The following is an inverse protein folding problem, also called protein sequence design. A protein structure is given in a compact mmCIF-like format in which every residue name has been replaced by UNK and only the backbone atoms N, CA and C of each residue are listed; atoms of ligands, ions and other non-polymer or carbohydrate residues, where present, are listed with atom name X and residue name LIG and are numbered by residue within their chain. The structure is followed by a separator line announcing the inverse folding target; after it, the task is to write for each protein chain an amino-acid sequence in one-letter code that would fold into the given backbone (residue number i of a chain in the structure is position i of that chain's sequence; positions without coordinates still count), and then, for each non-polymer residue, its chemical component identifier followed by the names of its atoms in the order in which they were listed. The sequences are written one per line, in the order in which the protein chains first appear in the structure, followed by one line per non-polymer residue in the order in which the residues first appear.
data_IF_454897725279
#
_entry.id   IF_454897725279
#
_cell.length_a   1.000
_cell.length_b   1.000
_cell.length_c   1.000
_cell.angle_alpha   90.00
_cell.angle_beta   90.00
_cell.angle_gamma   90.00
#
_symmetry.space_group_name_H-M   'P 1'
#
loop_
_entity.id
_entity.type
_entity.pdbx_description
1 polymer ?
#
# COMPACT_ATOMS: atom_id res chain seq x y z
N UNK A 1 22.23 7.48 -16.36
CA UNK A 1 21.81 6.52 -17.55
C UNK A 1 20.31 6.10 -17.01
N UNK A 2 19.31 6.09 -17.03
CA UNK A 2 17.93 5.34 -17.12
C UNK A 2 18.36 4.00 -17.21
N UNK A 3 17.94 3.12 -16.36
CA UNK A 3 17.55 1.40 -16.69
C UNK A 3 16.26 0.77 -17.62
N UNK A 4 16.14 0.21 -19.23
CA UNK A 4 14.79 -0.35 -19.20
C UNK A 4 14.04 -0.92 -17.85
N UNK A 5 12.98 -0.93 -18.41
CA UNK A 5 11.42 -1.50 -17.68
C UNK A 5 11.32 -2.79 -18.70
N UNK A 6 11.75 -3.64 -18.16
CA UNK A 6 11.48 -5.06 -19.32
C UNK A 6 10.25 -5.62 -18.92
N UNK A 7 9.82 -5.80 -20.08
CA UNK A 7 8.24 -6.11 -20.63
C UNK A 7 7.48 -5.36 -20.57
N UNK A 8 7.34 -3.97 -20.36
CA UNK A 8 7.04 -2.80 -20.54
C UNK A 8 6.15 -2.45 -21.62
N UNK A 9 4.92 -2.01 -21.80
CA UNK A 9 4.29 -1.79 -23.44
C UNK A 9 4.54 -0.23 -23.57
N UNK A 10 5.21 0.64 -24.09
CA UNK A 10 5.82 1.98 -23.95
C UNK A 10 4.60 2.62 -24.48
N UNK A 11 3.49 1.98 -25.55
CA UNK A 11 1.99 3.26 -25.60
C UNK A 11 1.28 3.09 -24.86
N UNK A 12 1.39 2.29 -23.66
CA UNK A 12 0.05 2.74 -22.60
C UNK A 12 1.10 3.01 -21.31
N UNK A 13 2.72 3.14 -21.37
CA UNK A 13 3.34 3.38 -19.92
C UNK A 13 2.96 4.60 -19.15
N UNK A 14 2.92 4.14 -17.90
CA UNK A 14 2.57 5.46 -17.50
C UNK A 14 3.02 5.23 -15.64
N UNK A 15 3.71 6.83 -15.67
CA UNK A 15 4.39 6.69 -14.07
C UNK A 15 3.21 7.21 -13.32
N UNK A 16 2.83 6.54 -12.43
CA UNK A 16 1.93 7.11 -11.43
C UNK A 16 1.59 7.64 -9.89
N UNK A 17 3.17 7.51 -9.44
CA UNK A 17 3.50 8.13 -8.38
C UNK A 17 4.09 6.94 -7.20
N UNK A 18 4.64 7.43 -6.32
CA UNK A 18 5.26 6.42 -5.04
C UNK A 18 6.20 5.19 -5.54
N UNK A 19 6.94 5.53 -6.76
CA UNK A 19 7.30 4.76 -7.55
C UNK A 19 6.85 3.46 -8.05
N UNK A 20 5.71 3.83 -8.78
CA UNK A 20 4.89 3.02 -9.34
C UNK A 20 4.86 3.31 -10.94
N UNK A 21 4.33 2.66 -11.66
CA UNK A 21 4.11 2.77 -12.98
C UNK A 21 3.10 1.83 -13.42
N UNK A 22 2.62 1.58 -14.50
CA UNK A 22 1.05 0.65 -14.87
C UNK A 22 1.57 1.10 -16.87
N UNK A 23 1.22 -0.19 -17.10
CA UNK A 23 0.54 -0.66 -18.77
C UNK A 23 -0.60 -0.66 -18.25
N UNK A 24 -1.20 -1.26 -19.90
CA UNK A 24 -2.79 -1.49 -19.82
C UNK A 24 -2.61 -2.79 -19.69
N UNK A 25 -1.68 -3.87 -18.95
CA UNK A 25 -1.89 -5.31 -18.37
C UNK A 25 -0.49 -5.26 -17.28
N UNK A 26 0.32 -4.49 -17.24
CA UNK A 26 1.30 -4.44 -16.25
C UNK A 26 1.22 -3.49 -15.24
N UNK A 27 1.90 -3.65 -14.16
CA UNK A 27 2.31 -2.77 -12.98
C UNK A 27 3.63 -3.24 -12.55
N UNK A 28 4.32 -2.61 -12.37
CA UNK A 28 5.81 -2.40 -12.08
C UNK A 28 5.66 -1.33 -10.43
N UNK A 29 6.97 -1.51 -10.19
CA UNK A 29 7.29 -0.70 -8.25
C UNK A 29 9.13 -0.52 -9.11
N UNK A 30 9.69 0.40 -9.26
CA UNK A 30 10.94 0.86 -9.27
C UNK A 30 11.45 -0.02 -10.58
N UNK A 31 10.91 0.05 -11.61
CA UNK A 31 11.01 -0.56 -12.94
C UNK A 31 10.55 -2.46 -12.62
N UNK A 32 10.21 -2.62 -11.84
CA UNK A 32 10.27 -4.16 -11.93
C UNK A 32 8.68 -4.83 -12.04
N UNK A 33 8.26 -5.71 -12.35
CA UNK A 33 7.10 -5.99 -12.71
C UNK A 33 6.40 -6.27 -11.18
N UNK A 34 5.68 -6.22 -11.25
CA UNK A 34 4.89 -6.52 -10.10
C UNK A 34 3.56 -8.38 -10.03
N UNK A 35 3.90 -8.92 -9.29
CA UNK A 35 3.08 -10.19 -9.99
C UNK A 35 1.68 -10.01 -8.76
N UNK A 36 0.53 -10.70 -9.59
CA UNK A 36 -0.70 -11.00 -9.11
C UNK A 36 -1.55 -9.73 -9.36
N UNK A 37 -1.45 -8.85 -9.93
CA UNK A 37 -2.05 -7.43 -9.64
C UNK A 37 -2.90 -7.25 -10.81
N UNK A 38 -4.03 -6.36 -11.11
CA UNK A 38 -5.28 -5.86 -11.78
C UNK A 38 -4.81 -4.85 -12.16
N UNK A 39 -4.24 -4.55 -13.47
CA UNK A 39 -3.46 -3.15 -13.58
C UNK A 39 -4.95 -2.33 -14.27
N UNK A 40 -5.55 -2.90 -14.42
CA UNK A 40 -7.37 -1.71 -15.14
C UNK A 40 -7.76 -1.06 -13.37
N UNK A 41 -7.45 -2.13 -12.45
CA UNK A 41 -8.66 -1.43 -11.18
C UNK A 41 -7.09 -0.72 -10.07
N UNK A 42 -5.62 -1.19 -10.87
CA UNK A 42 -4.83 -0.58 -10.01
C UNK A 42 -4.48 1.04 -9.71
N UNK A 43 -4.56 1.02 -8.35
CA UNK A 43 -4.42 2.78 -8.13
C UNK A 43 -3.68 2.64 -6.86
N UNK A 44 -3.03 3.91 -6.18
CA UNK A 44 -2.69 4.21 -4.89
C UNK A 44 -3.34 4.73 -4.21
N UNK A 45 -3.24 4.14 -3.04
CA UNK A 45 -3.85 4.43 -1.82
C UNK A 45 -2.73 5.82 -0.92
N UNK A 46 -1.36 5.56 -0.89
CA UNK A 46 -0.53 6.82 -0.96
C UNK A 46 0.38 6.27 0.06
N UNK A 47 1.65 6.92 0.73
CA UNK A 47 2.83 6.35 1.12
C UNK A 47 3.28 5.10 0.64
N UNK A 48 3.28 4.88 -0.93
CA UNK A 48 3.99 3.27 -1.39
C UNK A 48 2.85 2.36 -1.22
N UNK A 49 1.87 2.39 -0.45
CA UNK A 49 0.73 1.55 -0.43
C UNK A 49 -0.14 2.13 -1.91
N UNK A 50 -0.65 0.85 -2.40
CA UNK A 50 -1.41 0.49 -3.65
C UNK A 50 -2.51 -0.56 -3.44
N UNK A 51 -3.32 -0.50 -4.57
CA UNK A 51 -4.65 -1.63 -4.31
C UNK A 51 -4.95 -1.45 -5.44
N UNK A 52 -5.58 -2.86 -6.11
CA UNK A 52 -6.66 -3.30 -7.09
C UNK A 52 -7.78 -3.68 -6.23
N UNK A 53 -8.51 -4.47 -7.13
CA UNK A 53 -10.32 -4.36 -6.85
C UNK A 53 -10.10 -5.64 -5.42
N UNK A 54 -8.84 -6.32 -5.16
CA UNK A 54 -8.39 -7.96 -4.94
C UNK A 54 -7.57 -7.69 -3.76
N UNK A 55 -6.88 -6.77 -4.08
CA UNK A 55 -4.89 -7.27 -3.43
C UNK A 55 -4.82 -6.20 -2.69
N UNK A 56 -4.34 -5.59 -2.05
CA UNK A 56 -3.31 -4.88 -1.65
C UNK A 56 -1.84 -4.98 -1.64
N UNK A 57 -1.27 -3.79 -1.67
CA UNK A 57 0.48 -4.27 -1.86
C UNK A 57 1.16 -2.45 -1.30
N UNK A 58 2.06 -3.28 -0.84
CA UNK A 58 2.91 -1.78 -0.13
C UNK A 58 4.21 -2.45 -1.07
N UNK A 59 5.24 -1.18 -1.38
CA UNK A 59 6.34 -1.50 -2.36
C UNK A 59 6.58 -2.01 -3.16
N UNK A 60 5.43 -2.79 -3.91
CA UNK A 60 5.52 -3.59 -4.78
C UNK A 60 5.30 -4.94 -4.19
N UNK A 61 5.05 -5.20 -3.03
CA UNK A 61 4.93 -6.43 -2.70
C UNK A 61 3.30 -6.58 -2.34
N UNK A 62 2.52 -8.05 -2.35
CA UNK A 62 1.08 -8.27 -1.79
C UNK A 62 1.10 -8.66 -0.79
N UNK A 63 0.26 -7.34 0.05
CA UNK A 63 -0.12 -7.33 1.39
C UNK A 63 -1.41 -8.59 1.96
N UNK A 64 -0.61 -9.98 2.58
CA UNK A 64 -1.58 -10.89 3.04
C UNK A 64 -2.42 -10.34 3.89
N UNK A 65 -4.03 -10.93 4.13
CA UNK A 65 -4.94 -11.13 4.20
C UNK A 65 -5.64 -9.63 4.57
N UNK A 66 -5.08 -8.49 3.38
CA UNK A 66 -5.67 -7.52 3.67
C UNK A 66 -6.71 -7.33 2.68
N UNK A 67 -7.95 -6.40 2.85
CA UNK A 67 -9.39 -6.17 2.33
C UNK A 67 -8.88 -5.22 1.74
N UNK A 68 -9.03 -5.34 0.23
CA UNK A 68 -8.71 -4.23 -0.71
C UNK A 68 -9.61 -3.15 -0.47
N UNK A 69 -11.16 -3.37 -0.43
CA UNK A 69 -12.69 -2.83 -0.59
C UNK A 69 -12.54 -1.70 0.86
N UNK A 70 -11.65 -2.36 1.76
CA UNK A 70 -12.07 -1.05 2.72
C UNK A 70 -10.80 -0.43 3.87
N UNK A 71 -9.54 -0.97 2.48
CA UNK A 71 -8.53 -0.17 2.65
C UNK A 71 -8.07 0.90 2.87
N UNK A 72 -7.84 1.46 3.60
CA UNK A 72 -7.49 3.28 4.08
C UNK A 72 -6.01 3.14 4.23
N UNK A 73 -5.36 4.28 3.59
CA UNK A 73 -4.47 5.11 4.32
C UNK A 73 -4.34 5.53 5.33
N UNK A 74 -3.83 5.86 6.71
CA UNK A 74 -4.30 6.32 7.90
C UNK A 74 -3.12 7.77 7.58
N UNK A 75 -1.93 7.63 7.47
CA UNK A 75 -1.21 9.12 7.41
C UNK A 75 0.16 7.68 8.24
N UNK A 76 1.41 8.64 8.24
CA UNK A 76 2.95 8.43 8.91
C UNK A 76 2.98 7.33 8.59
N UNK A 77 2.93 6.19 7.39
CA UNK A 77 3.26 4.95 7.17
C UNK A 77 2.25 3.74 7.28
N UNK A 78 1.24 4.07 8.67
CA UNK A 78 0.02 3.60 8.82
C UNK A 78 -0.93 3.44 7.68
N UNK A 79 -2.16 2.35 7.58
CA UNK A 79 -3.05 2.25 7.09
C UNK A 79 -3.87 1.32 7.70
N UNK A 80 -5.30 1.00 7.65
CA UNK A 80 -6.57 0.29 7.62
C UNK A 80 -7.31 0.00 6.88
N UNK A 81 -7.78 -1.15 7.36
CA UNK A 81 -8.86 -1.80 6.56
C UNK A 81 -9.73 -2.85 7.70
N UNK A 82 -10.94 -3.63 7.10
CA UNK A 82 -11.51 -4.30 7.98
C UNK A 82 -11.00 -5.46 9.18
N UNK A 83 -9.73 -5.87 8.78
CA UNK A 83 -9.51 -7.00 9.30
C UNK A 83 -7.93 -6.44 10.42
N UNK A 84 -7.94 -5.22 10.43
CA UNK A 84 -6.55 -4.57 11.22
C UNK A 84 -5.66 -3.88 10.82
N UNK A 85 -5.10 -3.08 11.69
CA UNK A 85 -4.05 -1.96 11.51
C UNK A 85 -2.72 -2.43 10.78
N UNK A 86 -2.27 -1.73 9.58
CA UNK A 86 -1.22 -2.20 9.05
C UNK A 86 -0.20 -0.81 9.17
N UNK A 87 1.13 -1.04 9.43
CA UNK A 87 2.36 0.21 9.16
C UNK A 87 3.50 -0.73 8.00
N UNK A 88 3.68 -0.12 7.43
CA UNK A 88 4.95 -0.30 6.46
C UNK A 88 4.57 -1.70 5.45
N UNK A 89 3.21 -2.00 5.17
CA UNK A 89 2.99 -3.08 4.81
C UNK A 89 2.90 -4.31 5.53
N UNK A 90 3.14 -4.14 7.12
CA UNK A 90 2.88 -5.31 7.95
C UNK A 90 1.72 -4.86 8.58
N UNK A 91 1.01 -6.05 8.89
CA UNK A 91 -0.02 -5.94 9.82
C UNK A 91 0.05 -6.12 11.29
N UNK A 92 -0.25 -5.52 12.30
CA UNK A 92 -0.21 -5.44 13.65
C UNK A 92 -1.06 -6.13 14.56
N UNK A 93 -0.85 -7.28 14.54
CA UNK A 93 -1.42 -8.21 15.89
C UNK A 93 -1.85 -7.70 17.08
N UNK A 94 -3.27 -8.09 17.33
CA UNK A 94 -4.05 -7.09 18.19
C UNK A 94 -4.20 -5.80 18.36
N UNK A 95 -4.09 -5.33 16.61
CA UNK A 95 -4.54 -3.59 16.43
C UNK A 95 -5.85 -3.55 15.85
N UNK A 96 -6.81 -2.71 16.44
CA UNK A 96 -8.08 -2.38 16.11
C UNK A 96 -8.74 -1.74 15.63
N UNK A 97 -8.93 -1.43 13.91
CA UNK A 97 -9.39 -0.63 13.13
C UNK A 97 -10.56 0.52 13.90
N UNK A 98 -11.53 -0.01 14.74
CA UNK A 98 -12.33 0.70 15.21
C UNK A 98 -11.85 1.93 16.07
N UNK A 99 -10.88 1.64 16.95
CA UNK A 99 -10.80 2.14 18.14
C UNK A 99 -9.15 2.90 17.82
N UNK A 100 -8.73 2.81 16.36
CA UNK A 100 -7.81 2.94 15.89
C UNK A 100 -7.28 4.94 15.86
N UNK A 101 -6.73 5.45 17.09
CA UNK A 101 -6.99 7.21 16.71
C UNK A 101 -5.38 8.02 16.95
N UNK A 102 -5.00 8.46 15.92
CA UNK A 102 -3.72 9.82 16.74
C UNK A 102 -3.84 10.15 17.48
N UNK A 103 -3.27 9.87 18.75
CA UNK A 103 -2.58 10.90 19.87
C UNK A 103 -1.90 12.34 19.26
N UNK A 104 -1.01 11.93 18.45
CA UNK A 104 0.24 13.17 17.74
C UNK A 104 0.53 12.45 16.90
N UNK A 105 1.46 13.00 16.24
CA UNK A 105 2.20 12.70 15.18
C UNK A 105 2.82 11.59 15.42
N UNK A 106 3.33 11.44 16.87
CA UNK A 106 4.43 10.59 17.20
C UNK A 106 3.71 9.74 17.96
N UNK A 107 2.62 9.68 18.22
CA UNK A 107 1.73 8.42 19.08
C UNK A 107 0.50 7.97 19.16
N UNK A 108 0.26 6.98 19.10
CA UNK A 108 -1.45 6.43 18.45
C UNK A 108 -1.58 5.72 19.64
N UNK A 109 -2.73 5.86 20.24
CA UNK A 109 -3.76 4.99 21.07
C UNK A 109 -4.58 3.75 20.10
N UNK A 110 -4.93 2.20 20.94
CA UNK A 110 -5.76 0.85 20.56
C UNK A 110 -5.84 0.53 21.13
N UNK A 111 -7.17 0.37 21.77
CA UNK A 111 -7.58 0.16 23.16
C UNK A 111 -7.57 -0.15 24.45
N UNK A 112 -6.41 1.46 24.79
CA UNK A 112 -5.86 1.83 25.74
C UNK A 112 -4.20 1.67 25.72
N UNK A 113 -4.07 1.14 24.41
CA UNK A 113 -2.06 0.91 24.64
C UNK A 113 -1.82 1.64 23.49
N UNK A 114 -0.92 2.39 23.97
CA UNK A 114 -0.03 3.49 23.10
C UNK A 114 0.53 2.89 22.31
N UNK A 115 1.22 2.95 21.18
CA UNK A 115 2.11 3.08 20.33
C UNK A 115 2.98 4.00 19.72
N UNK A 116 4.14 3.84 20.00
CA UNK A 116 5.21 4.96 19.32
C UNK A 116 5.12 4.88 17.61
N UNK A 117 5.37 5.72 16.97
CA UNK A 117 5.79 6.31 15.71
C UNK A 117 7.50 6.01 15.24
N UNK A 118 8.00 4.82 14.88
CA UNK A 118 9.32 4.88 15.28
C UNK A 118 10.04 5.51 14.02
N UNK A 119 11.06 6.19 14.15
CA UNK A 119 12.08 6.96 12.64
C UNK A 119 12.30 6.11 12.56
#
# INVERSE_FOLDING_TARGET
MGKKVDGAYSNSFQAIGDGYAKDNINVFYMGKKVDGVYSNSFQLVGNGYAKDNFNVFYVGKKIANAYANSFKYFGNGYATDNSGVFYMGVKIDGAYPSSFRFISSDYINDYGDAYCMGK
#
